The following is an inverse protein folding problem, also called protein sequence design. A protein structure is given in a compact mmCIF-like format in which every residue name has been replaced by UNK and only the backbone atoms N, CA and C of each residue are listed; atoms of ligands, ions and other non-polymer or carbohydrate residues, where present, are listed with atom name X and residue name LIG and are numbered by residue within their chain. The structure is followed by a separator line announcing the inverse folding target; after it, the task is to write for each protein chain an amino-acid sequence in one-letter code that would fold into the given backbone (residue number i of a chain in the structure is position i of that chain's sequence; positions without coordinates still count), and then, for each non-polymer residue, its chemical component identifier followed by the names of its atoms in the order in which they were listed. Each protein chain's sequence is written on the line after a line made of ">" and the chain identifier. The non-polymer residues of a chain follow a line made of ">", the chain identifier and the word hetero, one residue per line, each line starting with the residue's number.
data_IF_065677329933
#
_entry.id   IF_065677329933
#
_cell.length_a   1.000
_cell.length_b   1.000
_cell.length_c   1.000
_cell.angle_alpha   90.00
_cell.angle_beta   90.00
_cell.angle_gamma   90.00
#
_symmetry.space_group_name_H-M   'P 1'
#
loop_
_entity.id
_entity.type
_entity.pdbx_description
1 polymer ?
#
# COMPACT_ATOMS: atom_id res chain seq x y z
N UNK A 1 12.60 19.14 4.12
CA UNK A 1 12.08 17.74 3.80
C UNK A 1 11.14 17.78 4.11
N UNK A 2 9.95 18.03 3.22
CA UNK A 2 8.07 18.15 3.65
C UNK A 2 8.07 17.24 4.48
N UNK A 3 7.27 17.01 5.33
CA UNK A 3 6.35 16.23 6.69
C UNK A 3 4.92 16.19 6.00
N UNK A 4 4.07 15.36 5.83
CA UNK A 4 3.03 15.54 5.71
C UNK A 4 2.40 14.43 6.88
N UNK A 5 1.04 15.00 7.30
CA UNK A 5 0.41 14.28 8.47
C UNK A 5 -0.08 13.09 7.96
N UNK A 6 -0.47 12.24 8.56
CA UNK A 6 -1.34 10.72 8.42
C UNK A 6 -2.05 10.29 9.97
N UNK A 7 -3.05 9.11 9.26
CA UNK A 7 -3.95 8.62 10.89
C UNK A 7 -3.36 7.66 10.32
N UNK A 8 -2.40 6.46 11.83
CA UNK A 8 -2.62 5.38 11.56
C UNK A 8 -4.01 4.75 11.54
N UNK A 9 -3.72 3.78 10.68
CA UNK A 9 -4.98 2.38 11.05
C UNK A 9 -4.18 1.19 10.90
N UNK A 10 -3.00 0.59 10.92
CA UNK A 10 -2.44 -0.31 11.12
C UNK A 10 -0.52 0.46 11.65
N UNK A 11 -0.36 -0.01 12.99
CA UNK A 11 0.84 0.82 13.41
C UNK A 11 1.91 0.54 12.84
N UNK A 12 2.82 1.04 12.33
CA UNK A 12 4.75 0.26 11.77
C UNK A 12 5.32 1.07 11.52
N UNK A 13 6.25 0.79 10.55
CA UNK A 13 7.74 1.72 10.18
C UNK A 13 7.98 1.09 8.91
N UNK A 14 7.79 1.62 7.83
CA UNK A 14 8.57 1.65 6.63
C UNK A 14 9.25 2.49 6.34
N UNK A 15 10.48 2.34 5.81
CA UNK A 15 11.31 3.08 4.56
C UNK A 15 11.24 2.92 3.10
N UNK A 16 10.96 3.58 2.46
CA UNK A 16 11.51 2.97 0.68
C UNK A 16 10.22 3.75 -0.60
N UNK A 17 11.22 3.65 -1.69
CA UNK A 17 10.64 4.14 -2.81
C UNK A 17 8.85 3.88 -2.98
N UNK A 18 8.34 5.25 -3.34
CA UNK A 18 7.14 5.12 -3.45
C UNK A 18 6.31 4.73 -4.49
N UNK A 19 5.44 3.92 -4.75
CA UNK A 19 4.70 3.92 -6.20
C UNK A 19 3.77 4.47 -5.75
N UNK A 20 3.26 5.49 -6.45
CA UNK A 20 1.89 5.82 -6.52
C UNK A 20 0.85 5.58 -7.70
N UNK A 21 -0.07 4.90 -7.60
CA UNK A 21 -1.25 4.81 -8.30
C UNK A 21 -1.49 5.62 -8.78
N UNK A 22 -2.06 5.70 -9.94
CA UNK A 22 -2.71 7.11 -10.60
C UNK A 22 -4.86 6.68 -11.21
N UNK A 23 -4.70 5.17 -10.68
CA UNK A 23 -5.94 4.61 -10.80
C UNK A 23 -6.13 3.94 -9.52
N UNK A 24 -7.71 3.58 -9.32
CA UNK A 24 -7.82 2.32 -8.33
C UNK A 24 -7.50 1.14 -8.83
N UNK A 25 -7.26 0.00 -7.73
CA UNK A 25 -6.58 -1.06 -8.17
C UNK A 25 -7.53 -2.37 -7.71
N UNK A 26 -7.65 -3.32 -8.07
CA UNK A 26 -7.91 -4.65 -7.65
C UNK A 26 -7.18 -5.34 -6.99
N UNK A 27 -7.09 -5.80 -6.22
CA UNK A 27 -5.74 -6.46 -5.74
C UNK A 27 -6.46 -8.42 -6.25
N UNK A 28 -7.71 -8.59 -6.15
CA UNK A 28 -7.90 -9.79 -6.90
C UNK A 28 -7.61 -9.66 -8.35
N UNK A 29 -7.16 -10.45 -8.76
CA UNK A 29 -6.97 -10.55 -10.15
C UNK A 29 -6.46 -9.03 -11.00
N UNK A 30 -5.92 -8.23 -10.42
CA UNK A 30 -5.22 -7.14 -10.46
C UNK A 30 -3.60 -7.18 -10.16
N UNK A 31 -3.40 -7.80 -8.86
CA UNK A 31 -1.84 -8.01 -8.83
C UNK A 31 -1.22 -9.64 -8.62
N UNK A 32 -0.85 -9.93 -9.21
CA UNK A 32 0.04 -11.51 -9.19
C UNK A 32 0.57 -11.40 -7.45
N UNK A 33 0.01 -12.29 -6.52
CA UNK A 33 0.73 -12.61 -5.67
C UNK A 33 1.81 -13.44 -5.49
N UNK A 34 2.23 -14.10 -6.27
CA UNK A 34 3.79 -14.65 -6.44
C UNK A 34 5.02 -13.33 -6.92
N UNK A 35 4.56 -12.44 -7.37
CA UNK A 35 5.79 -11.45 -7.97
C UNK A 35 5.16 -10.36 -7.31
N UNK A 36 4.34 -9.65 -6.97
CA UNK A 36 3.90 -8.68 -6.35
C UNK A 36 3.54 -7.86 -7.93
N UNK A 37 3.19 -7.98 -9.07
CA UNK A 37 3.18 -7.35 -10.09
C UNK A 37 2.33 -6.99 -10.47
N UNK A 38 2.04 -5.72 -10.98
CA UNK A 38 0.49 -5.44 -11.29
C UNK A 38 0.28 -5.73 -12.48
N UNK A 39 -0.97 -7.16 -12.61
CA UNK A 39 -1.06 -7.77 -13.85
C UNK A 39 -2.43 -7.04 -14.69
N UNK A 40 -3.11 -6.23 -14.25
CA UNK A 40 -4.71 -5.88 -14.74
C UNK A 40 -4.15 -5.45 -16.26
N UNK A 41 -4.27 -5.36 -17.10
CA UNK A 41 -4.10 -5.17 -18.13
C UNK A 41 -4.20 -3.54 -18.88
N UNK A 42 -5.36 -3.27 -18.13
CA UNK A 42 -6.27 -2.00 -18.25
C UNK A 42 -5.99 -1.05 -17.02
N UNK A 43 -4.80 -1.16 -16.22
CA UNK A 43 -4.32 -0.45 -15.12
C UNK A 43 -3.21 0.15 -16.03
N UNK A 44 -3.11 2.00 -15.48
CA UNK A 44 -2.20 2.50 -15.52
C UNK A 44 -0.34 2.18 -15.49
N UNK A 45 -0.64 1.98 -14.84
CA UNK A 45 0.53 0.81 -14.13
C UNK A 45 1.03 -0.39 -13.88
N UNK A 46 0.18 -0.56 -15.15
CA UNK A 46 0.73 -2.35 -15.53
C UNK A 46 2.16 -2.23 -15.77
N UNK A 47 2.16 -3.40 -15.26
CA UNK A 47 3.71 -4.11 -15.23
C UNK A 47 4.59 -3.55 -14.23
N UNK A 48 4.08 -2.72 -13.89
CA UNK A 48 4.95 -2.24 -12.12
C UNK A 48 4.88 -3.54 -11.18
N UNK A 49 5.57 -3.35 -10.37
CA UNK A 49 5.51 -3.81 -8.80
C UNK A 49 5.40 -3.31 -7.35
N UNK A 50 4.52 -3.86 -6.64
CA UNK A 50 4.11 -3.01 -5.54
C UNK A 50 4.96 -3.94 -4.56
N UNK A 51 6.41 -5.13 -4.56
CA UNK A 51 6.91 -5.64 -4.09
C UNK A 51 8.55 -4.50 -3.36
N UNK A 52 8.49 -4.44 -2.31
CA UNK A 52 9.43 -3.65 -1.88
C UNK A 52 9.22 -2.16 -1.72
N UNK A 53 7.99 -1.61 -2.34
CA UNK A 53 7.56 -0.03 -2.48
C UNK A 53 6.65 0.26 -0.91
N UNK A 54 6.78 1.42 -1.13
CA UNK A 54 5.42 2.31 -0.02
C UNK A 54 4.34 2.33 -1.63
N UNK A 55 3.26 1.76 -1.02
CA UNK A 55 2.25 1.37 -1.98
C UNK A 55 0.94 2.64 -1.82
N UNK A 56 1.34 3.99 -2.81
CA UNK A 56 -0.27 4.75 -2.53
C UNK A 56 -1.63 4.45 -3.42
N UNK A 57 -2.39 4.80 -2.81
CA UNK A 57 -3.57 4.39 -3.66
C UNK A 57 -4.49 5.12 -3.05
N UNK A 58 -5.67 5.62 -4.08
CA UNK A 58 -6.90 6.58 -3.55
C UNK A 58 -8.20 5.31 -2.73
N UNK A 59 -8.33 4.30 -3.69
CA UNK A 59 -9.59 3.25 -3.28
C UNK A 59 -8.82 2.02 -3.81
N UNK A 60 -9.25 0.67 -3.45
CA UNK A 60 -8.65 -0.55 -4.06
C UNK A 60 -10.69 -0.81 -4.42
N UNK A 61 -10.82 -1.67 -5.39
CA UNK A 61 -11.97 -2.41 -5.92
C UNK A 61 -12.15 -3.75 -5.63
N UNK A 62 -13.20 -3.66 -5.21
CA UNK A 62 -13.72 -5.15 -4.45
C UNK A 62 -14.15 -5.27 -2.86
N UNK A 63 -14.69 -6.06 -2.65
CA UNK A 63 -15.37 -6.33 -1.20
C UNK A 63 -14.72 -7.03 -0.06
N UNK A 64 -13.87 -8.05 -0.77
CA UNK A 64 -13.57 -9.06 0.28
C UNK A 64 -12.45 -10.23 0.05
N UNK A 65 -12.40 -10.45 -1.20
CA UNK A 65 -11.20 -11.40 -2.17
C UNK A 65 -9.23 -10.34 -2.18
N UNK A 66 -9.62 -9.24 -1.80
CA UNK A 66 -8.26 -8.32 -1.99
C UNK A 66 -7.26 -8.64 -0.57
N UNK A 67 -8.17 -8.85 0.83
CA UNK A 67 -7.56 -8.70 1.83
C UNK A 67 -6.80 -10.26 1.81
N UNK A 68 -7.21 -11.34 0.93
CA UNK A 68 -6.36 -12.66 1.19
C UNK A 68 -5.62 -12.47 0.16
N UNK A 69 -5.57 -11.97 -0.74
CA UNK A 69 -4.26 -11.32 -1.82
C UNK A 69 -3.29 -10.69 -0.92
N UNK A 70 -3.48 -9.64 -0.21
CA UNK A 70 -2.66 -9.04 0.15
C UNK A 70 -2.06 -10.06 1.50
N UNK A 71 -3.00 -10.53 2.16
CA UNK A 71 -2.02 -11.41 2.85
C UNK A 71 -1.08 -12.59 2.41
N UNK A 72 -1.57 -12.77 1.29
CA UNK A 72 -0.74 -14.51 0.27
C UNK A 72 0.78 -13.16 -0.20
N UNK A 73 0.10 -12.10 -0.56
CA UNK A 73 1.48 -11.04 -0.84
C UNK A 73 2.53 -11.43 0.01
N UNK A 74 2.29 -10.74 1.51
CA UNK A 74 2.75 -11.09 2.60
C UNK A 74 3.80 -11.97 3.12
N UNK A 75 2.45 -12.98 3.11
CA UNK A 75 3.53 -14.21 3.21
C UNK A 75 4.49 -14.71 2.38
N UNK A 76 4.11 -14.39 1.15
CA UNK A 76 5.32 -14.65 -0.20
C UNK A 76 6.76 -13.11 0.21
N UNK A 77 6.52 -12.70 0.85
CA UNK A 77 7.28 -11.61 0.87
C UNK A 77 7.80 -10.88 -0.66
N UNK A 78 6.16 -10.85 -1.23
CA UNK A 78 5.99 -9.82 -1.87
C UNK A 78 5.32 -8.55 -2.27
N UNK A 79 4.78 -8.30 -1.02
CA UNK A 79 4.06 -7.34 -0.45
C UNK A 79 4.52 -6.19 -0.72
N UNK A 80 4.08 -4.95 -0.51
CA UNK A 80 4.54 -3.89 -0.12
C UNK A 80 5.31 -3.97 1.05
N UNK A 81 6.09 -2.50 1.22
CA UNK A 81 6.73 -2.34 2.56
C UNK A 81 5.61 -1.32 3.80
N UNK A 82 4.29 -0.52 3.17
CA UNK A 82 3.74 0.08 3.37
C UNK A 82 2.55 0.25 3.08
N UNK A 83 1.64 0.93 3.48
CA UNK A 83 0.02 1.30 2.27
C UNK A 83 -0.10 2.88 2.82
N UNK A 84 -0.44 3.51 1.98
CA UNK A 84 -1.18 5.00 2.34
C UNK A 84 -2.24 4.85 1.49
N UNK A 85 -3.37 5.65 2.08
CA UNK A 85 -4.97 5.77 1.75
C UNK A 85 -5.58 7.00 1.89
N UNK A 86 -5.87 7.57 0.61
CA UNK A 86 -6.70 8.61 0.49
C UNK A 86 -7.77 8.19 1.29
N UNK A 87 -9.03 7.38 0.96
CA UNK A 87 -9.72 6.77 1.28
C UNK A 87 -9.73 4.96 2.52
N UNK A 88 -10.16 5.61 3.52
CA UNK A 88 -9.78 3.99 4.14
C UNK A 88 -10.36 3.31 3.26
N UNK A 89 -9.75 2.11 3.48
CA UNK A 89 -9.90 0.32 3.40
C UNK A 89 -9.46 -0.60 4.20
N UNK A 90 -10.98 -0.60 5.17
CA UNK A 90 -10.95 -1.84 5.41
C UNK A 90 -10.42 -3.24 5.37
N UNK A 91 -10.76 -3.51 4.59
CA UNK A 91 -10.41 -5.32 3.46
C UNK A 91 -8.82 -5.05 3.33
N UNK A 92 -8.44 -3.95 2.87
CA UNK A 92 -6.63 -3.69 2.74
C UNK A 92 -6.39 -3.94 4.39
N UNK A 93 -7.00 -3.16 4.80
CA UNK A 93 -6.71 -3.13 6.29
C UNK A 93 -6.65 -4.42 7.04
N UNK A 94 -7.30 -5.13 7.14
CA UNK A 94 -7.68 -6.98 7.51
C UNK A 94 -6.36 -7.33 6.86
N UNK A 95 -6.72 -7.62 5.77
CA UNK A 95 -5.17 -8.16 5.53
C UNK A 95 -4.22 -8.28 5.73
N UNK A 96 -3.47 -6.93 6.29
CA UNK A 96 -2.49 -5.93 6.89
C UNK A 96 -2.10 -7.20 8.39
N UNK A 97 -3.48 -6.67 9.06
CA UNK A 97 -3.63 -6.89 10.26
C UNK A 97 -3.48 -8.66 10.57
N UNK A 98 -4.20 -9.45 9.45
CA UNK A 98 -3.72 -11.06 9.85
C UNK A 98 -2.68 -11.57 9.52
N UNK A 99 -1.97 -10.77 8.73
CA UNK A 99 -0.77 -11.09 7.94
C UNK A 99 -0.10 -10.76 9.68
N UNK A 100 -0.17 -9.12 9.96
CA UNK A 100 0.73 -9.21 11.32
C UNK A 100 0.51 -10.77 12.07
N UNK A 101 -0.72 -10.56 12.89
CA UNK A 101 -1.13 -11.93 13.83
C UNK A 101 -0.67 -13.13 13.55
N UNK A 102 -0.39 -13.56 11.92
CA UNK A 102 0.09 -14.66 11.58
C UNK A 102 1.98 -14.51 11.56
N UNK A 103 2.34 -13.64 11.80
CA UNK A 103 3.76 -13.59 12.24
C UNK A 103 4.18 -13.45 10.88
N UNK A 104 3.98 -13.40 9.71
CA UNK A 104 4.23 -12.44 8.46
C UNK A 104 4.75 -11.34 8.56
N UNK A 105 4.96 -10.77 7.12
CA UNK A 105 6.09 -9.15 7.23
C UNK A 105 4.84 -8.28 8.00
N UNK A 106 5.08 -7.57 8.99
CA UNK A 106 3.75 -6.49 9.49
C UNK A 106 4.45 -4.94 8.85
N UNK A 107 3.82 -4.55 8.07
CA UNK A 107 3.41 -3.10 7.41
C UNK A 107 2.77 -2.21 7.60
N UNK A 108 2.84 -1.08 7.90
CA UNK A 108 1.96 0.09 8.86
C UNK A 108 1.02 0.55 7.60
N UNK A 109 0.08 0.93 7.54
CA UNK A 109 -1.16 1.07 6.79
C UNK A 109 -1.75 2.50 7.32
N UNK A 110 -1.65 3.93 6.63
CA UNK A 110 -1.83 4.99 6.86
C UNK A 110 -3.09 5.60 6.04
N UNK A 111 -3.95 6.58 6.98
CA UNK A 111 -4.67 7.19 5.74
C UNK A 111 -4.13 8.48 5.81
N UNK A 112 -3.76 9.24 4.95
CA UNK A 112 -3.83 10.43 4.06
C UNK A 112 -5.41 11.87 3.76
N UNK A 113 -5.26 13.08 4.27
CA UNK A 113 -6.01 13.54 3.48
C UNK A 113 -5.73 14.06 1.44
N UNK A 114 -6.69 14.53 1.17
CA UNK A 114 -6.42 14.71 -0.17
C UNK A 114 -5.34 15.92 -0.63
N UNK A 115 -4.83 16.36 0.29
CA UNK A 115 -3.88 17.63 0.13
C UNK A 115 -2.23 16.82 0.37
N UNK A 116 -2.61 16.15 1.44
CA UNK A 116 -1.49 15.16 1.62
C UNK A 116 -1.00 14.57 0.56
N UNK A 117 -2.00 13.55 0.02
CA UNK A 117 -2.29 12.70 -1.13
C UNK A 117 -1.47 13.60 -2.19
N UNK A 118 -2.32 14.70 -2.66
CA UNK A 118 -2.10 15.22 -3.69
C UNK A 118 -0.05 15.67 -3.88
N UNK A 119 0.63 16.23 -2.68
CA UNK A 119 1.84 16.20 -2.32
C UNK A 119 2.78 15.07 -2.72
N UNK A 120 2.11 13.75 -2.76
CA UNK A 120 2.99 12.65 -2.87
C UNK A 120 3.13 12.82 -4.26
N UNK A 121 4.82 12.53 -4.72
CA UNK A 121 5.19 12.33 -5.92
C UNK A 121 5.60 10.66 -6.04
N UNK A 122 5.51 10.37 -7.37
CA UNK A 122 5.84 8.85 -7.71
C UNK A 122 7.55 8.54 -7.18
N UNK A 123 8.25 7.48 -7.10
CA UNK A 123 9.07 7.54 -7.25
C UNK A 123 10.12 8.09 -6.06
N UNK A 124 9.81 9.24 -5.44
CA UNK A 124 10.65 10.02 -4.34
C UNK A 124 10.51 9.11 -3.39
N UNK A 125 11.23 8.92 -2.26
CA UNK A 125 11.52 7.72 -1.10
C UNK A 125 11.17 8.27 -0.11
N UNK A 126 10.08 8.00 1.20
CA UNK A 126 9.68 7.92 2.39
C UNK A 126 9.90 7.04 3.40
N UNK A 127 9.80 7.76 4.40
CA UNK A 127 9.17 7.27 5.55
C UNK A 127 8.02 7.18 6.44
N UNK A 128 7.54 5.98 6.59
CA UNK A 128 6.18 5.81 7.39
C UNK A 128 6.80 6.12 8.95
N UNK A 129 6.12 6.60 9.65
CA UNK A 129 6.17 6.50 11.17
C UNK A 129 4.80 7.03 12.13
N UNK A 130 3.92 6.46 12.18
CA UNK A 130 2.30 6.31 12.45
C UNK A 130 1.64 7.46 12.00
N UNK A 131 1.99 8.45 12.54
CA UNK A 131 1.14 9.61 12.11
C UNK A 131 1.95 10.66 11.50
N UNK A 132 3.27 10.44 10.65
CA UNK A 132 3.87 11.24 10.01
C UNK A 132 4.64 10.46 8.88
N UNK A 133 4.60 11.49 7.62
CA UNK A 133 5.69 10.99 6.51
C UNK A 133 6.30 11.83 6.45
N UNK A 134 7.56 11.42 5.80
CA UNK A 134 8.62 12.15 5.49
C UNK A 134 9.17 11.62 4.36
N UNK A 135 9.43 13.06 3.49
CA UNK A 135 9.74 12.90 2.09
C UNK A 135 11.41 13.15 1.84
N UNK A 136 12.19 11.82 1.03
CA UNK A 136 13.09 12.20 0.83
C UNK A 136 13.62 12.79 -0.29
#
# INVERSE_FOLDING_TARGET
>A
MPVLNSKPLLEGRANGPLLKLSADISFWGGVDPQTGKIIDSRHPEHGRTICGKILAMDRSIGSSSGSSILLELLQNDRGPLGIILLQPDFIITLGAVVAREMGFAAIPVVQVDREAFAALADGVTLQLDGEVIQVG
#
